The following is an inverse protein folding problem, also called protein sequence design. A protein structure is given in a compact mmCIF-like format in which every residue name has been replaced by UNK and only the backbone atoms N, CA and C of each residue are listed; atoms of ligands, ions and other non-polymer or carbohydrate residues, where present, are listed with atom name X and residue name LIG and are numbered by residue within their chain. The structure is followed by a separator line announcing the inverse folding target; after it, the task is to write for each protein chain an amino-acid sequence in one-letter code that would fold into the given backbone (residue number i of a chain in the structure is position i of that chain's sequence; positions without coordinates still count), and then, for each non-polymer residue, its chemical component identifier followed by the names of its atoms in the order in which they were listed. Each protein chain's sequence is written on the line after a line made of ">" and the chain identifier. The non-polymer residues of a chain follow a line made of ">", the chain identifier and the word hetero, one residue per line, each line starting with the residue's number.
data_IF_185052727536
#
_entry.id   IF_185052727536
#
_cell.length_a   1.000
_cell.length_b   1.000
_cell.length_c   1.000
_cell.angle_alpha   90.00
_cell.angle_beta   90.00
_cell.angle_gamma   90.00
#
_symmetry.space_group_name_H-M   'P 1'
#
loop_
_entity.id
_entity.type
_entity.pdbx_description
1 polymer ?
#
# COMPACT_ATOMS: atom_id res chain seq x y z
N UNK A 1 11.55 -9.52 -5.99
CA UNK A 1 13.05 -9.41 -6.95
C UNK A 1 13.92 -9.57 -5.75
N UNK A 2 14.06 -11.16 -5.69
CA UNK A 2 15.26 -11.21 -4.36
C UNK A 2 16.68 -11.12 -4.60
N UNK A 3 17.54 -10.32 -4.18
CA UNK A 3 18.63 -10.49 -4.49
C UNK A 3 19.30 -12.13 -4.49
N UNK A 4 20.46 -12.03 -5.71
CA UNK A 4 21.28 -13.63 -5.38
C UNK A 4 22.30 -13.35 -4.07
N UNK A 5 22.23 -12.01 -3.37
CA UNK A 5 22.76 -12.09 -2.10
C UNK A 5 21.84 -11.60 -1.47
N UNK A 6 20.96 -12.36 -0.51
CA UNK A 6 19.88 -11.59 0.44
C UNK A 6 20.64 -10.78 1.63
N UNK A 7 19.89 -10.05 1.57
CA UNK A 7 20.07 -8.81 2.44
C UNK A 7 18.80 -8.83 3.75
N UNK A 8 19.08 -8.13 5.02
CA UNK A 8 17.50 -7.74 5.77
C UNK A 8 16.43 -7.10 5.38
N UNK A 9 16.77 -6.36 4.01
CA UNK A 9 15.47 -5.70 2.98
C UNK A 9 14.49 -7.04 2.78
N UNK A 10 15.32 -8.21 2.59
CA UNK A 10 14.88 -9.07 1.60
C UNK A 10 13.95 -9.48 2.84
N UNK A 11 14.04 -9.26 3.65
CA UNK A 11 13.17 -10.59 4.72
C UNK A 11 11.76 -9.74 4.96
N UNK A 12 11.76 -8.35 4.79
CA UNK A 12 10.59 -7.52 4.76
C UNK A 12 9.69 -7.81 3.71
N UNK A 13 9.49 -8.36 2.34
CA UNK A 13 9.08 -8.24 1.80
C UNK A 13 7.77 -9.77 1.22
N UNK A 14 6.77 -9.91 0.83
CA UNK A 14 6.17 -10.79 0.57
C UNK A 14 5.47 -10.96 -0.94
N UNK A 15 5.26 -12.03 -1.34
CA UNK A 15 4.79 -11.89 -2.76
C UNK A 15 2.70 -12.31 -2.68
N UNK A 16 2.24 -11.18 -3.83
CA UNK A 16 0.69 -11.45 -3.37
C UNK A 16 0.06 -10.49 -4.95
N UNK A 17 -0.35 -10.61 -5.23
CA UNK A 17 -1.23 -10.23 -6.75
C UNK A 17 -2.25 -9.98 -5.88
N UNK A 18 -3.32 -9.00 -6.30
CA UNK A 18 -4.28 -8.26 -6.34
C UNK A 18 -5.47 -8.35 -7.52
N UNK A 19 -6.51 -7.40 -7.33
CA UNK A 19 -7.26 -7.13 -8.69
C UNK A 19 -8.55 -6.67 -7.82
N UNK A 20 -9.23 -5.09 -8.09
CA UNK A 20 -9.80 -4.60 -7.97
C UNK A 20 -11.05 -4.18 -9.15
N UNK A 21 -11.83 -4.55 -9.02
CA UNK A 21 -12.97 -4.52 -10.19
C UNK A 21 -13.96 -2.91 -9.60
N UNK A 22 -13.57 -2.01 -11.05
CA UNK A 22 -14.31 -0.58 -10.72
C UNK A 22 -14.93 -0.52 -11.86
N UNK A 23 -16.49 -0.16 -11.55
CA UNK A 23 -17.59 -0.20 -11.92
C UNK A 23 -17.94 1.21 -12.12
N UNK A 24 -19.05 1.21 -13.02
CA UNK A 24 -19.80 3.01 -13.26
C UNK A 24 -21.33 2.70 -12.16
N UNK A 25 -21.61 2.92 -11.36
CA UNK A 25 -23.18 3.28 -10.59
C UNK A 25 -23.74 4.68 -10.85
N UNK A 26 -24.98 5.16 -11.43
CA UNK A 26 -25.76 6.19 -11.11
C UNK A 26 -25.36 6.51 -9.64
N UNK A 27 -25.59 7.33 -9.17
CA UNK A 27 -25.82 7.70 -7.83
C UNK A 27 -24.86 7.40 -6.40
N UNK A 28 -23.56 6.36 -7.47
CA UNK A 28 -22.84 5.91 -6.52
C UNK A 28 -21.79 7.18 -5.80
N UNK A 29 -21.46 6.96 -4.78
CA UNK A 29 -20.53 7.90 -3.94
C UNK A 29 -19.18 7.52 -4.69
N UNK A 30 -18.59 8.67 -5.37
CA UNK A 30 -17.07 8.63 -6.03
C UNK A 30 -16.23 8.05 -5.52
N UNK A 31 -14.86 8.02 -5.81
CA UNK A 31 -13.95 8.53 -4.71
C UNK A 31 -12.74 9.68 -4.96
N UNK A 32 -12.43 9.93 -3.82
CA UNK A 32 -11.89 11.60 -3.46
C UNK A 32 -10.56 10.60 -3.42
N UNK A 33 -9.00 11.68 -3.80
CA UNK A 33 -7.32 11.25 -3.42
C UNK A 33 -6.91 12.45 -4.30
N UNK A 34 -5.81 12.55 -3.60
CA UNK A 34 -4.81 13.40 -3.75
C UNK A 34 -3.27 12.24 -3.23
N UNK A 35 -2.62 12.82 -4.56
CA UNK A 35 -1.84 11.77 -5.07
C UNK A 35 -0.18 13.17 -5.32
N UNK A 36 1.00 12.61 -4.30
CA UNK A 36 1.94 13.37 -4.44
C UNK A 36 3.19 12.90 -4.60
N UNK A 37 4.34 13.63 -5.52
CA UNK A 37 5.41 12.85 -5.92
C UNK A 37 6.72 13.84 -5.20
N UNK A 38 7.51 13.72 -4.58
CA UNK A 38 9.14 14.57 -4.25
C UNK A 38 10.06 13.68 -5.29
N UNK A 39 10.17 13.84 -6.38
CA UNK A 39 10.73 13.63 -7.37
C UNK A 39 12.46 13.64 -6.96
N UNK A 40 13.09 14.56 -5.89
CA UNK A 40 14.23 14.75 -5.16
C UNK A 40 14.77 13.78 -4.75
N UNK A 41 13.93 13.08 -4.07
CA UNK A 41 13.83 11.91 -3.40
C UNK A 41 14.00 10.46 -4.31
N UNK A 42 14.14 10.19 -5.53
CA UNK A 42 14.11 9.23 -6.70
C UNK A 42 15.17 7.98 -6.03
N UNK A 43 16.36 8.56 -5.26
CA UNK A 43 17.62 7.62 -5.50
C UNK A 43 17.51 7.20 -3.33
N UNK A 44 16.10 7.61 -2.87
CA UNK A 44 16.17 6.65 -1.53
C UNK A 44 15.41 5.49 -1.74
N UNK A 45 14.63 4.94 -2.41
CA UNK A 45 14.00 3.69 -2.80
C UNK A 45 14.13 3.66 -4.27
N UNK A 46 14.56 2.40 -4.37
CA UNK A 46 14.11 2.25 -5.88
C UNK A 46 14.66 0.94 -6.66
N UNK A 47 14.10 0.12 -7.45
CA UNK A 47 14.91 -0.79 -8.09
C UNK A 47 15.89 -0.62 -9.21
N UNK A 48 16.98 -1.12 -9.34
CA UNK A 48 17.78 -1.16 -10.65
C UNK A 48 17.37 -1.67 -11.94
N UNK A 49 16.15 -2.40 -11.94
CA UNK A 49 16.10 -3.42 -13.35
C UNK A 49 15.88 -2.63 -14.00
N UNK A 50 16.43 -2.71 -15.05
CA UNK A 50 15.79 -1.83 -16.81
C UNK A 50 16.76 -0.89 -17.22
N UNK A 51 16.68 -0.63 -18.52
CA UNK A 51 17.42 0.24 -19.57
C UNK A 51 17.34 1.77 -18.63
N UNK A 52 16.33 2.20 -17.87
CA UNK A 52 16.16 3.35 -17.13
C UNK A 52 16.97 3.96 -16.49
N UNK A 53 17.93 3.04 -15.24
CA UNK A 53 18.68 3.89 -15.08
C UNK A 53 20.08 3.34 -15.54
N UNK A 54 20.23 2.70 -16.58
CA UNK A 54 21.54 3.20 -17.17
C UNK A 54 21.35 4.67 -17.49
N UNK A 55 20.75 5.20 -18.15
CA UNK A 55 20.42 6.96 -18.45
C UNK A 55 20.89 7.78 -17.35
N UNK A 56 20.80 7.57 -16.36
CA UNK A 56 20.57 8.26 -14.56
C UNK A 56 22.20 7.77 -14.03
N UNK A 57 23.19 7.10 -14.46
CA UNK A 57 24.23 7.17 -14.05
C UNK A 57 24.27 6.09 -12.66
N UNK A 58 23.63 5.42 -12.48
CA UNK A 58 23.74 4.16 -11.42
C UNK A 58 24.15 2.86 -12.65
N UNK A 59 25.20 1.91 -11.29
CA UNK A 59 25.72 0.81 -12.01
C UNK A 59 24.64 0.02 -12.50
N UNK A 60 25.59 -0.35 -13.33
CA UNK A 60 24.15 -1.18 -13.73
C UNK A 60 24.14 -2.85 -13.16
N UNK A 61 23.46 -3.22 -13.23
CA UNK A 61 23.03 -4.56 -12.43
C UNK A 61 23.06 -5.46 -11.27
N UNK A 62 22.47 -4.21 -10.22
CA UNK A 62 21.79 -5.10 -9.47
C UNK A 62 20.08 -5.32 -9.52
N UNK A 63 19.63 -6.27 -9.72
CA UNK A 63 18.12 -6.57 -9.21
C UNK A 63 17.73 -6.22 -8.50
N UNK A 64 18.11 -5.76 -7.38
CA UNK A 64 17.78 -5.68 -5.86
C UNK A 64 17.30 -4.25 -5.51
N UNK A 65 16.26 -4.27 -4.68
CA UNK A 65 15.78 -2.77 -3.98
C UNK A 65 16.86 -2.34 -3.02
N UNK A 66 16.90 -0.98 -3.50
CA UNK A 66 18.23 -0.42 -2.52
C UNK A 66 16.99 0.59 -1.78
N UNK A 67 17.06 0.56 -0.68
CA UNK A 67 16.71 1.39 0.43
C UNK A 67 17.88 2.16 1.27
N UNK A 68 17.30 3.85 1.39
CA UNK A 68 17.85 4.39 2.39
C UNK A 68 16.95 4.18 3.82
N UNK A 69 16.92 3.25 4.52
CA UNK A 69 15.98 3.32 5.30
C UNK A 69 15.73 4.38 6.32
N UNK A 70 16.41 4.81 6.78
CA UNK A 70 15.93 6.01 7.44
C UNK A 70 15.55 7.36 7.33
N UNK A 71 15.55 7.86 5.21
CA UNK A 71 15.07 8.34 4.67
C UNK A 71 13.82 8.24 4.30
N UNK A 72 13.62 7.03 4.26
CA UNK A 72 12.31 6.44 3.66
C UNK A 72 11.67 6.42 5.29
N UNK A 73 12.05 6.14 6.49
CA UNK A 73 10.84 6.15 7.45
C UNK A 73 10.70 7.67 7.79
N UNK A 74 11.47 8.61 7.40
CA UNK A 74 11.08 10.05 7.81
C UNK A 74 10.80 10.22 7.24
N UNK A 75 10.35 9.97 6.05
CA UNK A 75 9.69 10.58 4.91
C UNK A 75 8.16 10.42 5.20
N UNK A 76 8.09 8.78 5.90
CA UNK A 76 6.76 8.40 5.98
C UNK A 76 6.24 9.04 7.23
N UNK A 77 6.85 9.06 8.35
CA UNK A 77 6.00 9.74 9.53
C UNK A 77 6.15 11.07 9.45
N UNK A 78 6.29 11.66 8.71
CA UNK A 78 6.36 12.98 8.11
C UNK A 78 5.74 13.47 7.20
N UNK A 79 5.70 13.00 6.05
CA UNK A 79 4.60 13.41 5.12
C UNK A 79 3.29 12.73 5.16
N UNK A 80 3.50 11.53 5.13
CA UNK A 80 2.18 10.63 5.32
C UNK A 80 1.19 11.30 6.47
N UNK A 81 1.33 12.04 7.65
CA UNK A 81 0.19 12.27 8.21
C UNK A 81 0.11 13.82 7.96
N UNK A 82 1.06 14.67 7.41
CA UNK A 82 0.84 16.22 6.86
C UNK A 82 -0.47 15.60 5.61
N UNK A 83 -0.26 14.54 5.09
CA UNK A 83 -1.30 14.22 3.85
C UNK A 83 -2.55 13.81 4.19
N UNK A 84 -3.19 12.88 5.27
CA UNK A 84 -4.09 12.76 5.92
C UNK A 84 -4.42 14.33 6.57
N UNK A 85 -3.60 14.92 6.96
CA UNK A 85 -4.48 16.51 7.70
C UNK A 85 -5.06 16.99 6.74
N UNK A 86 -4.36 17.37 5.34
CA UNK A 86 -4.45 18.25 4.10
C UNK A 86 -5.75 17.85 3.82
N UNK A 87 -5.90 16.58 3.42
CA UNK A 87 -6.94 15.76 2.77
C UNK A 87 -8.71 15.98 3.54
N UNK A 88 -8.14 15.70 4.40
CA UNK A 88 -9.10 15.76 5.57
C UNK A 88 -9.88 17.17 5.64
N UNK A 89 -8.89 18.46 5.76
CA UNK A 89 -9.21 20.13 5.53
C UNK A 89 -10.01 19.89 3.73
N UNK A 90 -9.42 19.51 3.40
CA UNK A 90 -9.71 19.81 1.84
C UNK A 90 -11.50 19.38 1.44
N UNK A 91 -11.90 18.51 1.74
CA UNK A 91 -12.87 17.68 2.23
C UNK A 91 -14.14 17.74 3.44
N UNK A 92 -13.66 18.94 4.49
CA UNK A 92 -14.32 18.94 5.46
C UNK A 92 -14.66 18.00 6.52
N UNK A 93 -13.77 17.18 6.51
CA UNK A 93 -14.16 15.49 7.24
C UNK A 93 -13.01 15.29 8.36
N UNK A 94 -13.50 14.26 9.38
CA UNK A 94 -12.62 13.95 10.15
C UNK A 94 -12.49 12.31 10.24
N UNK A 95 -11.41 12.17 10.78
CA UNK A 95 -10.68 10.41 10.70
C UNK A 95 -11.69 10.11 11.59
N UNK A 96 -12.51 10.18 12.06
CA UNK A 96 -13.37 9.59 13.14
C UNK A 96 -14.77 8.75 12.44
N UNK A 97 -14.89 10.05 10.75
CA UNK A 97 -15.89 9.69 9.98
C UNK A 97 -15.77 8.56 9.28
N UNK A 98 -14.47 7.82 9.49
CA UNK A 98 -14.01 6.68 8.32
C UNK A 98 -14.13 5.36 9.53
N UNK A 99 -14.66 3.97 8.96
CA UNK A 99 -14.98 2.76 9.64
C UNK A 99 -13.36 2.49 9.75
N UNK A 100 -12.98 2.09 8.56
CA UNK A 100 -11.59 1.79 8.56
C UNK A 100 -10.04 2.36 8.44
N UNK A 101 -8.71 2.90 8.90
CA UNK A 101 -7.65 3.47 7.86
C UNK A 101 -6.87 2.24 7.63
N UNK A 102 -6.72 1.74 6.01
CA UNK A 102 -6.20 1.34 5.50
C UNK A 102 -4.56 1.72 4.88
N UNK A 103 -3.48 1.39 5.72
CA UNK A 103 -2.40 1.88 5.79
C UNK A 103 -1.21 1.12 4.66
N UNK A 104 -0.77 1.53 3.76
CA UNK A 104 0.25 0.59 3.33
C UNK A 104 1.58 0.12 4.20
N UNK A 105 1.29 -1.60 4.02
CA UNK A 105 2.11 -2.67 5.34
C UNK A 105 3.32 -2.18 5.01
N UNK A 106 4.06 -1.49 5.23
CA UNK A 106 5.34 -1.01 4.83
C UNK A 106 6.33 -1.66 6.37
N UNK A 107 6.15 -1.56 7.38
CA UNK A 107 6.30 -2.25 8.38
C UNK A 107 5.76 -1.61 9.78
N UNK A 108 6.12 -2.55 11.07
CA UNK A 108 4.80 -2.20 12.04
C UNK A 108 4.91 -0.53 12.91
N UNK A 109 6.40 -0.70 12.75
CA UNK A 109 6.92 0.89 13.55
C UNK A 109 6.53 1.66 12.65
N UNK A 110 6.72 2.10 10.90
CA UNK A 110 5.89 3.07 10.25
C UNK A 110 4.60 3.47 11.21
N UNK A 111 3.72 2.20 10.76
CA UNK A 111 2.79 2.30 11.02
C UNK A 111 2.17 2.92 12.42
N UNK A 112 2.34 2.14 13.69
CA UNK A 112 2.23 2.52 14.88
C UNK A 112 2.46 4.20 15.06
N UNK A 113 3.69 4.64 14.01
CA UNK A 113 4.14 6.15 14.54
C UNK A 113 3.13 6.81 13.65
N UNK A 114 2.87 6.86 12.37
CA UNK A 114 1.48 7.03 11.55
C UNK A 114 0.42 7.36 12.53
N UNK A 115 -0.26 6.33 12.90
CA UNK A 115 -1.20 5.71 13.77
C UNK A 115 -1.57 6.74 14.85
N UNK A 116 -0.45 6.79 15.49
CA UNK A 116 -0.20 7.80 16.42
C UNK A 116 -0.51 9.62 16.18
N UNK A 117 -0.12 10.12 14.64
CA UNK A 117 0.24 11.36 14.21
C UNK A 117 -1.00 11.60 13.38
N UNK A 118 -2.12 10.76 13.05
CA UNK A 118 -3.00 10.99 12.82
C UNK A 118 -4.21 10.70 13.58
N UNK A 119 -4.06 10.56 15.08
CA UNK A 119 -4.75 10.43 15.95
C UNK A 119 -5.76 9.38 15.81
N UNK A 120 -5.91 8.48 15.03
CA UNK A 120 -7.10 7.33 14.82
C UNK A 120 -6.78 6.40 15.95
N UNK A 121 -7.55 5.72 16.32
CA UNK A 121 -8.24 4.28 17.00
C UNK A 121 -7.45 3.34 16.31
N UNK A 122 -6.44 2.94 17.10
CA UNK A 122 -5.85 1.78 16.62
C UNK A 122 -6.78 0.62 16.12
N UNK A 123 -7.99 0.19 16.60
CA UNK A 123 -8.73 -0.57 16.42
C UNK A 123 -9.40 -0.58 14.71
N UNK A 124 -9.05 0.56 14.22
CA UNK A 124 -9.47 0.75 13.44
C UNK A 124 -8.36 1.20 11.77
N UNK A 125 -7.20 0.53 12.55
CA UNK A 125 -5.92 0.32 11.70
C UNK A 125 -5.37 -1.32 11.47
N UNK A 126 -6.15 -2.13 10.52
CA UNK A 126 -5.71 -3.21 10.53
C UNK A 126 -4.00 -3.53 10.05
N UNK A 127 -3.57 -4.52 10.67
CA UNK A 127 -2.17 -5.07 10.04
C UNK A 127 -2.17 -6.53 9.46
N UNK A 128 -1.25 -6.78 8.26
CA UNK A 128 -1.38 -7.94 7.97
C UNK A 128 0.10 -8.65 7.47
N UNK A 129 0.79 -7.69 8.55
CA UNK A 129 2.40 -7.98 7.90
C UNK A 129 2.92 -9.31 8.85
N UNK A 130 2.39 -9.54 9.80
CA UNK A 130 2.49 -11.36 10.49
C UNK A 130 2.41 -12.12 9.88
N UNK A 131 1.51 -12.19 8.41
CA UNK A 131 1.15 -13.33 7.75
C UNK A 131 1.65 -12.66 6.31
N UNK A 132 1.55 -11.92 5.75
CA UNK A 132 2.18 -11.50 4.44
C UNK A 132 2.94 -10.83 4.39
N UNK A 133 3.93 -9.81 4.89
CA UNK A 133 4.88 -8.99 5.13
C UNK A 133 4.50 -8.21 4.24
N UNK A 134 5.47 -7.26 3.57
CA UNK A 134 5.42 -6.06 3.18
C UNK A 134 5.05 -6.40 1.46
N UNK A 135 4.03 -6.49 0.72
CA UNK A 135 3.38 -7.10 -0.53
C UNK A 135 3.63 -5.70 -1.38
N UNK A 136 4.35 -5.25 -1.21
CA UNK A 136 4.72 -4.07 -2.35
C UNK A 136 3.22 -3.07 -2.46
N UNK A 137 2.72 -2.67 -3.42
CA UNK A 137 1.89 -2.10 -4.07
C UNK A 137 0.45 -3.27 -3.74
N UNK A 138 0.49 -4.66 -3.43
CA UNK A 138 -0.65 -4.77 -3.20
C UNK A 138 -0.78 -5.09 -1.41
N UNK A 139 -0.05 -4.27 -0.78
CA UNK A 139 -0.44 -4.19 0.78
C UNK A 139 -1.90 -3.64 1.01
N UNK A 140 -2.43 -2.95 0.24
CA UNK A 140 -3.55 -2.28 1.00
C UNK A 140 -4.54 -2.95 0.46
N UNK A 141 -5.01 -3.60 -0.82
CA UNK A 141 -5.85 -4.99 -1.17
C UNK A 141 -5.50 -6.21 -0.26
N UNK A 142 -4.22 -6.52 0.38
CA UNK A 142 -4.22 -7.93 1.20
C UNK A 142 -4.94 -7.53 1.98
N UNK A 143 -4.18 -6.49 2.95
CA UNK A 143 -4.83 -6.05 4.34
C UNK A 143 -6.40 -5.73 4.42
N UNK A 144 -7.17 -5.43 3.24
CA UNK A 144 -8.62 -5.10 3.12
C UNK A 144 -9.06 -6.42 2.89
N UNK A 145 -8.86 -7.28 2.34
CA UNK A 145 -9.16 -8.89 1.87
C UNK A 145 -9.08 -9.85 3.48
N UNK A 146 -8.49 -9.17 4.17
CA UNK A 146 -7.63 -9.99 5.28
C UNK A 146 -8.37 -9.55 6.56
N UNK A 147 -8.53 -8.23 6.70
CA UNK A 147 -9.31 -7.72 7.52
C UNK A 147 -11.10 -8.41 7.44
N UNK A 148 -11.58 -7.66 6.09
CA UNK A 148 -12.62 -8.15 5.98
C UNK A 148 -13.11 -9.23 5.27
N UNK A 149 -12.64 -10.57 5.28
CA UNK A 149 -12.57 -11.97 4.98
C UNK A 149 -13.89 -12.48 5.37
N UNK A 150 -13.71 -12.04 6.81
CA UNK A 150 -15.01 -12.59 7.18
C UNK A 150 -16.45 -11.98 7.93
N UNK A 151 -16.28 -10.76 7.36
CA UNK A 151 -16.77 -9.90 7.22
C UNK A 151 -18.53 -9.97 6.05
N UNK A 152 -19.52 -10.29 6.64
CA UNK A 152 -20.93 -10.37 5.71
C UNK A 152 -21.88 -9.69 5.34
N UNK A 153 -21.44 -8.17 6.07
CA UNK A 153 -22.39 -7.34 6.48
C UNK A 153 -22.79 -6.85 4.99
N UNK A 154 -24.02 -6.62 4.70
CA UNK A 154 -24.47 -6.41 3.26
C UNK A 154 -24.38 -4.50 4.14
N UNK A 155 -23.57 -3.63 4.15
CA UNK A 155 -23.77 -2.57 4.42
C UNK A 155 -22.23 -1.63 3.82
N UNK A 156 -22.96 -0.38 3.24
CA UNK A 156 -21.24 0.26 2.56
C UNK A 156 -20.80 0.75 3.63
N UNK A 157 -19.64 1.08 4.10
CA UNK A 157 -18.67 1.75 5.15
C UNK A 157 -18.04 2.68 4.68
N UNK A 158 -17.32 3.82 5.29
CA UNK A 158 -16.62 4.30 4.91
C UNK A 158 -15.33 4.16 5.18
N UNK A 159 -13.87 3.81 4.26
CA UNK A 159 -12.85 3.70 4.13
C UNK A 159 -11.55 4.77 4.00
N UNK A 160 -10.70 4.84 4.15
CA UNK A 160 -9.53 5.81 4.15
C UNK A 160 -8.65 4.99 3.88
N UNK A 161 -7.57 5.28 2.67
CA UNK A 161 -6.37 4.41 2.07
C UNK A 161 -5.20 5.18 2.36
N UNK A 162 -4.24 5.19 2.62
CA UNK A 162 -2.81 5.71 2.03
C UNK A 162 -1.63 5.01 1.60
N UNK A 163 -1.10 5.00 0.78
CA UNK A 163 0.05 4.24 0.35
C UNK A 163 1.14 5.36 0.01
N UNK A 164 2.47 4.67 0.30
CA UNK A 164 3.66 5.55 -0.03
C UNK A 164 4.28 4.79 -0.06
N UNK A 165 5.65 5.11 -1.15
CA UNK A 165 6.71 4.61 -1.53
C UNK A 165 7.76 5.01 -2.04
N UNK A 166 8.43 3.94 -3.14
CA UNK A 166 9.18 4.73 -4.53
C UNK A 166 8.57 5.94 -4.86
N UNK A 167 9.92 6.60 -5.78
CA UNK A 167 9.72 8.31 -5.88
C UNK A 167 9.90 9.21 -5.46
N UNK A 168 10.20 9.89 -4.19
CA UNK A 168 9.20 9.14 -3.57
C UNK A 168 7.99 9.95 -3.89
N UNK A 169 6.68 8.34 -3.38
CA UNK A 169 5.70 9.14 -3.57
C UNK A 169 4.65 8.74 -2.54
N UNK A 170 3.51 9.30 -2.55
CA UNK A 170 2.59 8.81 -1.60
C UNK A 170 1.22 9.68 -2.06
N UNK A 171 0.39 8.79 -1.29
CA UNK A 171 -1.68 9.07 -2.56
C UNK A 171 -1.96 8.56 -0.78
N UNK A 172 -3.43 9.28 -1.26
CA UNK A 172 -4.00 9.01 0.18
C UNK A 172 -5.67 9.28 -0.64
N UNK A 173 -6.79 8.21 -0.84
CA UNK A 173 -7.61 7.88 -1.08
C UNK A 173 -8.70 7.57 -0.30
N UNK A 174 -10.26 7.48 -0.68
CA UNK A 174 -11.17 7.43 0.17
C UNK A 174 -12.09 6.82 -0.87
N UNK A 175 -13.09 5.89 -0.21
CA UNK A 175 -14.09 5.23 -1.03
C UNK A 175 -14.95 4.80 0.28
N UNK A 176 -16.18 4.31 -0.41
CA UNK A 176 -17.30 3.77 0.28
C UNK A 176 -16.97 2.30 -0.37
N UNK A 177 -17.30 0.95 0.76
CA UNK A 177 -17.26 -0.04 0.46
C UNK A 177 -17.98 -1.18 0.89
N UNK A 178 -18.69 -2.35 0.23
CA UNK A 178 -19.59 -3.10 0.85
C UNK A 178 -18.51 -4.35 1.64
N UNK A 179 -18.46 -4.38 2.38
CA UNK A 179 -17.82 -5.67 3.37
C UNK A 179 -17.97 -7.27 2.17
N UNK A 180 -19.24 -7.33 2.42
CA UNK A 180 -19.59 -8.75 1.53
C UNK A 180 -18.93 -8.49 0.46
N UNK A 181 -18.57 -7.97 -0.50
CA UNK A 181 -17.76 -7.60 -2.18
C UNK A 181 -16.37 -7.69 -1.91
N UNK A 182 -16.40 -7.55 -0.76
CA UNK A 182 -14.36 -8.22 -0.27
C UNK A 182 -14.22 -9.50 -0.31
N UNK A 183 -13.30 -10.16 -1.30
CA UNK A 183 -13.24 -11.35 -1.42
C UNK A 183 -11.78 -12.18 -0.69
N UNK A 184 -12.04 -13.40 0.04
CA UNK A 184 -10.66 -13.64 0.95
C UNK A 184 -9.74 -13.76 0.13
N UNK A 185 -8.26 -13.62 0.74
CA UNK A 185 -6.98 -14.06 0.00
C UNK A 185 -7.09 -16.22 0.07
N UNK A 186 -6.79 -16.10 -1.60
CA UNK A 186 -6.69 -16.82 -1.72
C UNK A 186 -5.03 -17.50 -1.97
N UNK A 187 -4.64 -18.47 -1.28
CA UNK A 187 -3.03 -19.47 -1.46
C UNK A 187 -2.66 -20.25 -2.64
N UNK A 188 -1.89 -19.90 -3.70
CA UNK A 188 -1.41 -20.96 -4.73
C UNK A 188 -0.05 -21.19 -4.78
N UNK A 189 -0.25 -22.50 -5.09
CA UNK A 189 1.32 -22.72 -5.64
C UNK A 189 1.46 -22.91 -6.98
N UNK A 190 0.92 -22.26 -7.43
CA UNK A 190 0.92 -21.86 -9.08
C UNK A 190 2.05 -21.20 -9.69
N UNK A 191 3.02 -21.44 -10.15
CA UNK A 191 4.04 -20.63 -11.09
C UNK A 191 3.37 -19.76 -11.76
N UNK A 192 4.43 -19.08 -12.54
CA UNK A 192 4.19 -18.02 -13.58
C UNK A 192 3.61 -18.79 -14.50
N UNK A 193 4.93 -19.90 -14.84
CA UNK A 193 5.08 -20.81 -15.99
C UNK A 193 3.79 -21.48 -15.89
N UNK A 194 3.06 -22.11 -14.87
CA UNK A 194 2.09 -22.83 -15.34
C UNK A 194 0.67 -22.55 -15.39
N UNK A 195 1.40 -20.84 -15.18
CA UNK A 195 -0.30 -20.05 -15.83
C UNK A 195 -0.35 -19.54 -16.93
N UNK A 196 0.73 -19.78 -17.80
CA UNK A 196 0.88 -19.23 -19.36
C UNK A 196 0.33 -20.20 -20.01
N UNK A 197 0.23 -21.81 -19.61
CA UNK A 197 -0.17 -22.60 -20.47
C UNK A 197 -1.35 -22.93 -20.45
N UNK A 198 -2.12 -22.23 -19.44
CA UNK A 198 -3.81 -22.22 -19.03
C UNK A 198 -4.45 -21.01 -19.83
N UNK A 199 -4.13 -20.06 -20.25
CA UNK A 199 -4.68 -18.85 -20.49
C UNK A 199 -4.30 -18.49 -22.23
N UNK A 200 -3.86 -19.49 -22.82
CA UNK A 200 -3.66 -19.98 -24.58
C UNK A 200 -4.61 -21.14 -24.48
#
# INVERSE_FOLDING_TARGET
>A
AVSATPTLNDLLFGDCGSATLIDYEDGAKGFRFDLQTIGSGFKTLGATTGLRYAYVGYPTFDPAIHMDGLAVFTFSITKVPKLFKSFLEAFDMSIDDYDTVLLHQSNKSMIDVITKKIKVDKSKVPLSLDRYANTSSATIPNVMCDYYASNNEDKEVPIIMAGFGIGLSLGIADAYINPKDIFPIISTDITWDEGREKVL
#
